data_IF_555131156303
#
_entry.id   IF_555131156303
#
_cell.length_a   1.000
_cell.length_b   1.000
_cell.length_c   1.000
_cell.angle_alpha   90.00
_cell.angle_beta   90.00
_cell.angle_gamma   90.00
#
_symmetry.space_group_name_H-M   'P 1'
#
loop_
_entity.id
_entity.type
_entity.pdbx_description
1 polymer ?
#
# COMPACT_ATOMS: atom_id res chain seq x y z
N UNK A 1 28.00 24.99 -10.36
CA UNK A 1 27.67 25.46 -8.93
C UNK A 1 27.16 24.19 -8.28
N UNK A 2 28.04 23.36 -7.43
CA UNK A 2 27.66 22.28 -6.64
C UNK A 2 26.78 22.09 -5.74
N UNK A 3 25.60 21.55 -5.91
CA UNK A 3 24.72 21.12 -4.85
C UNK A 3 25.17 20.45 -4.01
N UNK A 4 25.67 21.02 -2.84
CA UNK A 4 26.26 19.93 -1.38
C UNK A 4 25.01 19.07 -1.07
N UNK A 5 25.02 17.58 -1.16
CA UNK A 5 24.25 16.52 -0.53
C UNK A 5 24.32 16.59 0.79
N UNK A 6 22.87 17.16 1.01
CA UNK A 6 22.14 16.54 2.12
C UNK A 6 23.22 16.62 3.64
N UNK A 7 23.36 16.25 4.96
CA UNK A 7 23.50 15.36 6.06
C UNK A 7 22.38 14.77 6.34
N UNK A 8 22.65 13.45 7.39
CA UNK A 8 21.82 12.61 7.78
C UNK A 8 21.00 13.02 8.61
N UNK A 9 21.63 14.20 9.29
CA UNK A 9 20.66 14.98 10.29
C UNK A 9 19.90 15.98 9.94
N UNK A 10 20.36 17.06 9.11
CA UNK A 10 19.44 17.47 7.93
C UNK A 10 18.08 16.91 7.32
N UNK A 11 18.60 15.58 7.03
CA UNK A 11 17.23 14.84 6.45
C UNK A 11 15.87 13.75 7.19
N UNK A 12 16.89 14.01 8.38
CA UNK A 12 16.53 13.21 9.85
C UNK A 12 15.11 14.67 10.13
N UNK A 13 15.59 15.59 10.14
CA UNK A 13 14.96 16.91 10.89
C UNK A 13 13.89 16.94 9.73
N UNK A 14 14.07 17.03 8.84
CA UNK A 14 13.19 17.38 7.29
C UNK A 14 11.74 16.50 7.45
N UNK A 15 12.18 15.04 7.32
CA UNK A 15 11.44 14.22 7.67
C UNK A 15 10.26 14.21 9.24
N UNK A 16 10.97 14.69 10.31
CA UNK A 16 10.07 15.17 11.39
C UNK A 16 9.55 16.52 11.05
N UNK A 17 9.73 17.19 10.33
CA UNK A 17 9.17 18.74 9.89
C UNK A 17 7.60 17.94 8.96
N UNK A 18 7.89 17.12 7.95
CA UNK A 18 6.99 16.47 7.69
C UNK A 18 6.16 15.85 7.81
N UNK A 19 6.45 14.82 9.05
CA UNK A 19 5.60 14.04 9.76
C UNK A 19 4.71 14.72 10.74
N UNK A 20 5.37 16.06 11.18
CA UNK A 20 4.45 16.64 12.14
C UNK A 20 3.58 17.40 11.15
N UNK A 21 4.08 17.82 10.66
CA UNK A 21 3.01 18.78 9.37
C UNK A 21 1.52 17.40 9.00
N UNK A 22 2.27 16.66 8.51
CA UNK A 22 1.20 15.46 8.12
C UNK A 22 -0.10 15.13 9.15
N UNK A 23 0.13 15.30 10.21
CA UNK A 23 -0.33 14.98 11.43
C UNK A 23 -0.97 16.05 11.79
N UNK A 24 -0.79 17.18 11.49
CA UNK A 24 -1.46 18.18 11.65
C UNK A 24 -2.86 18.49 11.03
N UNK A 25 -2.46 18.31 9.51
CA UNK A 25 -3.00 18.80 8.50
C UNK A 25 -4.48 17.54 8.40
N UNK A 26 -3.88 16.34 9.07
CA UNK A 26 -4.85 15.15 8.44
C UNK A 26 -5.47 14.33 10.02
N UNK A 27 -4.86 14.74 10.85
CA UNK A 27 -5.44 13.80 12.41
C UNK A 27 -4.88 12.66 12.28
N UNK A 28 -3.92 12.16 11.47
CA UNK A 28 -3.44 10.75 11.59
C UNK A 28 -2.15 10.40 12.34
N UNK A 29 -2.58 9.72 13.65
CA UNK A 29 -1.76 9.51 14.82
C UNK A 29 -1.54 7.53 14.32
N UNK A 30 -0.54 7.18 15.26
CA UNK A 30 -0.57 5.39 15.00
C UNK A 30 -1.55 4.72 15.74
N UNK A 31 -2.41 4.78 16.35
CA UNK A 31 -3.69 4.06 16.84
C UNK A 31 -4.80 4.06 15.81
N UNK A 32 -4.89 5.29 15.24
CA UNK A 32 -5.43 5.15 14.02
C UNK A 32 -4.93 4.38 12.51
N UNK A 33 -3.70 4.33 12.26
CA UNK A 33 -3.16 3.38 11.67
C UNK A 33 -3.25 1.96 12.23
N UNK A 34 -2.99 1.81 13.44
CA UNK A 34 -3.38 0.50 13.71
C UNK A 34 -4.62 -0.15 13.21
N UNK A 35 -5.77 0.90 14.06
CA UNK A 35 -6.85 0.19 13.62
C UNK A 35 -7.42 0.01 12.26
N UNK A 36 -6.96 0.93 11.42
CA UNK A 36 -7.07 0.80 9.41
C UNK A 36 -6.34 -0.70 9.44
N UNK A 37 -5.09 -0.89 9.71
CA UNK A 37 -4.59 -1.87 9.26
C UNK A 37 -5.01 -3.39 9.72
N UNK A 38 -5.46 -3.27 10.88
CA UNK A 38 -6.43 -4.53 11.25
C UNK A 38 -8.03 -4.61 10.90
N UNK A 39 -8.63 -3.44 10.64
CA UNK A 39 -9.77 -3.53 10.04
C UNK A 39 -10.02 -3.46 8.88
N UNK A 40 -8.76 -3.26 8.08
CA UNK A 40 -8.65 -3.70 6.69
C UNK A 40 -8.32 -5.31 6.26
N UNK A 41 -7.16 -5.95 7.14
CA UNK A 41 -6.86 -7.20 6.64
C UNK A 41 -7.82 -7.55 7.32
N UNK A 42 -8.44 -7.80 8.53
CA UNK A 42 -9.85 -8.48 8.61
C UNK A 42 -10.55 -8.74 7.72
N UNK A 43 -10.89 -8.01 6.79
CA UNK A 43 -11.96 -7.74 5.78
C UNK A 43 -11.47 -8.38 4.32
N UNK A 44 -10.21 -8.14 4.16
CA UNK A 44 -9.42 -9.17 3.29
C UNK A 44 -9.01 -10.52 3.33
N UNK A 45 -9.15 -10.73 4.94
CA UNK A 45 -8.70 -12.17 5.35
C UNK A 45 -10.44 -12.99 4.78
N UNK A 46 -11.34 -12.61 5.03
CA UNK A 46 -12.76 -12.96 4.79
C UNK A 46 -13.00 -12.96 3.51
N UNK A 47 -12.29 -12.60 2.47
CA UNK A 47 -12.83 -12.04 1.06
C UNK A 47 -12.55 -13.45 0.37
N UNK A 48 -13.15 -13.15 -0.89
CA UNK A 48 -13.18 -14.45 -1.56
C UNK A 48 -12.47 -14.84 -2.28
N UNK A 49 -12.22 -13.57 -2.89
CA UNK A 49 -11.20 -13.04 -3.97
C UNK A 49 -9.70 -12.67 -3.44
N UNK A 50 -9.21 -12.14 -2.54
CA UNK A 50 -7.81 -11.50 -1.84
C UNK A 50 -8.02 -12.42 -0.76
N UNK A 51 -8.91 -13.39 -0.35
CA UNK A 51 -8.00 -14.30 1.44
C UNK A 51 -7.43 -15.15 0.77
N UNK A 52 -7.66 -16.19 -0.47
CA UNK A 52 -7.33 -17.50 -1.10
C UNK A 52 -5.43 -16.87 -0.87
N UNK A 53 -5.05 -15.31 -1.22
CA UNK A 53 -3.84 -14.63 -2.03
C UNK A 53 -2.76 -15.08 -0.53
N UNK A 54 -3.58 -14.55 0.18
CA UNK A 54 -3.26 -14.19 1.41
C UNK A 54 -2.38 -15.11 2.42
N UNK A 55 -3.82 -16.14 2.49
CA UNK A 55 -3.64 -17.35 2.81
C UNK A 55 -2.59 -18.57 2.56
N UNK A 56 -2.28 -18.51 1.04
CA UNK A 56 -0.99 -19.08 0.45
C UNK A 56 0.21 -18.51 0.86
N UNK A 57 0.06 -16.83 1.50
CA UNK A 57 1.51 -16.32 1.70
C UNK A 57 2.02 -16.14 3.34
N UNK A 58 1.11 -16.23 3.97
CA UNK A 58 0.97 -15.11 5.51
C UNK A 58 0.62 -16.84 6.25
N UNK A 59 1.83 -17.03 6.73
CA UNK A 59 1.57 -18.25 7.83
C UNK A 59 1.52 -17.39 8.77
N UNK A 60 2.00 -16.22 9.22
CA UNK A 60 2.03 -15.65 10.76
C UNK A 60 1.44 -13.94 10.71
N UNK A 61 0.06 -14.19 10.67
CA UNK A 61 -0.79 -12.90 10.79
C UNK A 61 -0.45 -12.01 11.81
N UNK A 62 -0.25 -12.14 12.64
CA UNK A 62 0.24 -11.08 14.13
C UNK A 62 0.96 -10.26 13.14
N UNK A 63 2.57 -11.56 12.81
CA UNK A 63 3.79 -10.94 12.22
C UNK A 63 3.77 -9.63 11.06
N UNK A 64 2.82 -10.19 10.37
CA UNK A 64 2.31 -9.70 8.75
C UNK A 64 1.62 -8.06 9.30
N UNK A 65 0.49 -7.72 10.25
CA UNK A 65 0.25 -6.67 10.65
C UNK A 65 0.74 -6.18 11.25
N UNK A 66 1.99 -6.31 11.93
CA UNK A 66 2.71 -5.81 12.99
C UNK A 66 3.97 -4.91 11.25
N UNK A 67 4.20 -5.75 10.22
CA UNK A 67 4.82 -5.34 9.07
C UNK A 67 4.24 -4.08 8.49
N UNK A 68 2.44 -4.52 8.26
CA UNK A 68 1.78 -3.62 7.66
C UNK A 68 1.10 -2.31 8.59
N UNK A 69 1.12 -2.26 9.67
CA UNK A 69 1.38 -0.99 10.53
C UNK A 69 2.65 -0.34 10.40
N UNK A 70 4.07 -1.11 10.30
CA UNK A 70 5.25 -0.14 9.69
C UNK A 70 5.07 0.33 8.55
N UNK A 71 5.17 -0.49 7.91
CA UNK A 71 4.14 0.65 6.29
C UNK A 71 3.25 1.09 5.81
N UNK A 72 2.58 1.23 6.23
CA UNK A 72 1.22 2.22 6.42
C UNK A 72 1.90 3.45 7.14
N UNK A 73 2.37 3.27 8.23
CA UNK A 73 3.12 4.43 9.61
C UNK A 73 3.94 5.28 8.17
N UNK A 74 4.95 4.68 7.90
CA UNK A 74 6.16 5.03 6.76
C UNK A 74 5.31 5.47 5.25
N UNK A 75 4.11 5.41 5.05
CA UNK A 75 3.70 5.19 3.79
C UNK A 75 2.94 7.02 4.08
N UNK A 76 1.93 6.73 5.71
CA UNK A 76 0.79 7.81 5.22
C UNK A 76 2.15 8.67 5.82
N UNK A 77 2.77 8.94 7.17
CA UNK A 77 3.60 9.81 7.77
C UNK A 77 4.82 10.18 7.14
N UNK A 78 5.46 9.52 6.14
CA UNK A 78 7.25 9.84 6.11
C UNK A 78 7.90 9.40 6.63
N UNK A 79 7.61 8.51 8.04
CA UNK A 79 8.68 8.43 9.12
C UNK A 79 9.86 7.43 8.81
N UNK A 80 9.98 6.63 7.36
CA UNK A 80 11.08 6.06 7.19
C UNK A 80 11.19 4.66 7.59
N UNK A 81 10.34 4.24 8.69
CA UNK A 81 10.74 3.12 9.58
C UNK A 81 10.35 2.00 8.68
N UNK A 82 10.04 1.89 7.39
CA UNK A 82 10.07 0.48 6.77
C UNK A 82 10.91 0.53 5.53
N UNK A 83 11.83 -0.87 5.95
CA UNK A 83 12.86 -1.22 4.79
C UNK A 83 12.67 -1.95 3.61
N UNK A 84 10.95 -2.65 4.18
CA UNK A 84 10.92 -3.75 2.82
C UNK A 84 10.80 -3.22 1.71
N UNK A 85 10.79 -4.45 0.42
CA UNK A 85 10.82 -4.16 -1.00
C UNK A 85 9.45 -4.50 -1.08
N UNK A 86 8.29 -4.32 -1.09
CA UNK A 86 6.98 -4.77 -1.63
C UNK A 86 6.57 -4.98 -2.92
N UNK A 87 7.39 -4.07 -3.94
CA UNK A 87 7.37 -5.13 -5.08
C UNK A 87 7.75 -6.33 -5.52
N UNK A 88 8.92 -6.45 -4.89
CA UNK A 88 9.81 -7.86 -5.07
C UNK A 88 8.79 -8.80 -4.59
N UNK A 89 7.60 -9.22 -3.32
CA UNK A 89 7.32 -9.82 -3.25
C UNK A 89 6.17 -9.93 -3.09
N UNK A 90 5.32 -9.09 -4.63
CA UNK A 90 4.19 -9.18 -5.22
C UNK A 90 4.33 -9.83 -6.68
N UNK A 91 5.57 -9.37 -7.51
CA UNK A 91 5.79 -9.45 -8.55
C UNK A 91 6.11 -11.56 -8.72
N UNK A 92 5.59 -12.52 -8.02
CA UNK A 92 5.59 -13.65 -8.36
C UNK A 92 4.03 -14.20 -8.20
N UNK A 93 3.13 -13.31 -7.68
CA UNK A 93 1.94 -13.61 -7.18
C UNK A 93 1.19 -13.30 -8.75
N UNK A 94 -0.07 -14.19 -8.56
CA UNK A 94 -0.74 -14.73 -9.66
C UNK A 94 -1.98 -13.29 -9.38
N UNK A 95 -1.76 -12.31 -9.43
CA UNK A 95 -2.26 -11.20 -8.66
C UNK A 95 -2.75 -9.97 -10.81
N UNK A 96 -4.13 -9.91 -10.53
CA UNK A 96 -4.54 -8.87 -11.54
C UNK A 96 -5.36 -8.13 -11.06
N UNK A 97 -5.64 -7.06 -12.23
CA UNK A 97 -6.42 -5.40 -12.01
C UNK A 97 -7.67 -5.65 -10.82
N UNK A 98 -8.07 -7.16 -11.14
CA UNK A 98 -9.22 -7.27 -10.68
C UNK A 98 -9.22 -7.52 -8.61
N UNK A 99 -8.40 -8.02 -8.19
CA UNK A 99 -7.33 -8.11 -7.21
C UNK A 99 -7.42 -6.38 -6.44
N UNK A 100 -6.56 -6.14 -7.29
CA UNK A 100 -6.06 -4.20 -7.22
C UNK A 100 -7.71 -3.81 -6.90
N UNK A 101 -8.73 -3.95 -7.68
CA UNK A 101 -10.29 -2.98 -7.75
C UNK A 101 -10.56 -3.45 -5.87
N UNK A 102 -10.13 -4.80 -5.86
CA UNK A 102 -10.90 -5.34 -4.76
C UNK A 102 -10.42 -5.23 -3.50
N UNK A 103 -9.26 -4.76 -3.57
CA UNK A 103 -8.73 -4.62 -2.44
C UNK A 103 -8.37 -2.77 -2.02
N UNK A 104 -8.44 -1.90 -3.12
CA UNK A 104 -8.56 -0.56 -3.14
C UNK A 104 -9.93 -0.64 -2.53
N UNK A 105 -11.26 -1.55 -2.96
CA UNK A 105 -12.70 -1.53 -2.09
C UNK A 105 -12.68 -1.15 -0.89
N UNK A 106 -11.63 -2.43 -0.31
CA UNK A 106 -12.25 -2.55 0.98
C UNK A 106 -10.94 -1.91 1.77
N UNK A 107 -10.30 -1.30 1.43
CA UNK A 107 -9.42 0.13 1.96
C UNK A 107 -10.08 1.12 2.03
N UNK A 108 -11.13 1.20 0.96
CA UNK A 108 -11.87 2.38 0.64
C UNK A 108 -13.02 2.59 1.96
N UNK A 109 -13.70 1.18 2.03
CA UNK A 109 -14.76 1.17 3.13
C UNK A 109 -13.94 1.12 4.41
N UNK A 110 -12.77 0.65 4.64
CA UNK A 110 -12.47 0.67 5.92
C UNK A 110 -11.67 2.35 6.48
N UNK A 111 -11.40 2.62 5.41
CA UNK A 111 -10.76 4.16 5.82
C UNK A 111 -12.13 4.88 6.37
N UNK A 112 -13.63 4.80 5.34
CA UNK A 112 -14.64 5.59 5.54
C UNK A 112 -15.52 5.01 7.54
N UNK A 113 -14.83 3.88 7.96
CA UNK A 113 -15.05 3.51 9.40
C UNK A 113 -14.34 3.83 10.44
N UNK A 114 -13.08 4.41 9.65
CA UNK A 114 -12.10 5.16 11.08
C UNK A 114 -11.59 6.03 10.67
N UNK A 115 -11.74 6.95 9.69
CA UNK A 115 -11.02 8.11 9.21
C UNK A 115 -12.05 9.49 8.81
N UNK A 116 -11.72 10.53 9.58
CA UNK A 116 -12.75 12.10 8.88
C UNK A 116 -12.46 12.19 7.13
N UNK A 117 -12.54 12.73 6.47
CA UNK A 117 -12.24 12.85 5.05
C UNK A 117 -10.62 13.71 4.76
N UNK A 118 -9.98 14.09 5.92
CA UNK A 118 -8.69 14.38 5.39
C UNK A 118 -7.40 13.42 5.22
N UNK A 119 -8.07 12.26 6.55
CA UNK A 119 -7.24 11.52 6.34
C UNK A 119 -7.39 10.71 5.80
N UNK A 120 -8.65 10.17 5.14
CA UNK A 120 -9.24 9.31 4.53
C UNK A 120 -9.06 9.50 2.87
N UNK A 121 -8.92 10.54 2.50
CA UNK A 121 -8.19 11.14 1.38
C UNK A 121 -6.47 10.99 1.20
N UNK A 122 -5.93 11.21 2.29
CA UNK A 122 -4.55 11.29 1.98
C UNK A 122 -4.21 9.51 2.29
N UNK A 123 -4.89 8.46 2.73
CA UNK A 123 -4.73 7.42 2.79
C UNK A 123 -4.90 6.77 1.04
N UNK A 124 -6.18 7.10 0.88
CA UNK A 124 -6.37 6.60 -0.55
C UNK A 124 -5.63 7.15 -1.82
N UNK A 125 -5.24 8.19 -1.58
CA UNK A 125 -4.41 8.93 -2.76
C UNK A 125 -3.24 8.20 -3.01
N UNK A 126 -2.28 7.47 -1.37
CA UNK A 126 -1.04 6.95 -1.80
C UNK A 126 -1.41 5.80 -2.21
N UNK A 127 -2.68 4.66 -1.71
CA UNK A 127 -3.14 3.20 -2.07
C UNK A 127 -3.50 3.20 -3.41
N UNK A 128 -3.93 4.23 -3.95
CA UNK A 128 -4.21 4.56 -5.70
C UNK A 128 -2.61 3.87 -6.61
N UNK A 129 -1.64 4.87 -6.06
CA UNK A 129 -0.43 5.31 -6.43
C UNK A 129 0.59 3.65 -6.43
N UNK A 130 0.51 3.13 -4.76
CA UNK A 130 0.81 1.94 -4.89
C UNK A 130 0.27 0.73 -5.62
N UNK A 131 -0.80 1.06 -5.69
CA UNK A 131 -1.88 -0.34 -6.84
C UNK A 131 -1.45 -0.03 -8.55
N UNK A 132 -1.47 1.05 -8.55
CA UNK A 132 -0.82 1.46 -10.15
C UNK A 132 0.44 0.96 -9.99
N UNK A 133 1.39 1.19 -9.52
CA UNK A 133 2.91 1.08 -9.72
C UNK A 133 2.70 -0.21 -9.79
N UNK A 134 2.32 -1.30 -8.70
CA UNK A 134 2.38 -2.43 -8.91
C UNK A 134 1.85 -3.17 -9.75
N UNK A 135 0.75 -2.78 -10.28
CA UNK A 135 -0.02 -3.12 -11.50
C UNK A 135 1.19 -3.32 -13.11
N UNK A 136 1.78 -2.37 -12.80
CA UNK A 136 2.76 -1.96 -13.62
C UNK A 136 3.71 -2.49 -13.82
N UNK A 137 4.47 -2.97 -12.70
CA UNK A 137 5.29 -3.50 -12.65
C UNK A 137 5.59 -5.15 -12.61
N UNK A 138 4.06 -5.47 -12.37
CA UNK A 138 3.93 -6.93 -12.73
C UNK A 138 3.75 -6.98 -13.83
N UNK A 139 3.15 -6.12 -14.77
CA UNK A 139 2.41 -6.67 -16.18
C UNK A 139 4.07 -6.04 -16.83
N UNK A 140 5.02 -5.28 -16.30
CA UNK A 140 6.25 -5.40 -17.39
C UNK A 140 6.97 -6.80 -16.76
N UNK A 141 7.32 -7.25 -15.18
CA UNK A 141 7.85 -8.36 -15.36
C UNK A 141 7.06 -9.62 -15.94
N UNK A 142 5.60 -9.99 -15.90
CA UNK A 142 4.89 -11.03 -17.22
C UNK A 142 5.34 -10.58 -18.77
N UNK A 143 6.07 -9.61 -19.11
CA UNK A 143 6.45 -9.03 -20.87
C UNK A 143 5.39 -8.12 -21.02
N UNK A 144 3.91 -8.22 -20.35
CA UNK A 144 3.69 -7.45 -21.16
C UNK A 144 3.72 -5.45 -20.08
N UNK A 145 3.55 -4.32 -21.63
CA UNK A 145 3.67 -2.83 -21.60
C UNK A 145 2.68 -2.49 -21.55
N UNK A 146 2.01 -1.89 -20.22
CA UNK A 146 0.87 -0.98 -20.26
C UNK A 146 1.11 0.39 -20.98
N UNK A 147 -0.07 0.37 -21.49
CA UNK A 147 -0.24 2.16 -22.03
C UNK A 147 -0.89 2.73 -20.82
N UNK A 148 -0.92 4.55 -20.75
CA UNK A 148 -1.65 5.28 -20.01
C UNK A 148 -3.28 5.19 -20.16
N UNK A 149 -3.28 4.42 -19.07
CA UNK A 149 -4.91 4.31 -18.70
C UNK A 149 -5.47 2.86 -18.45
N UNK A 150 -4.53 1.98 -19.42
CA UNK A 150 -4.43 0.27 -19.94
C UNK A 150 -4.27 -0.26 -18.37
N UNK A 151 -4.93 -1.14 -17.90
CA UNK A 151 -5.16 -2.36 -16.55
C UNK A 151 -4.73 -3.73 -17.27
N UNK A 152 -3.98 -4.45 -16.10
CA UNK A 152 -2.89 -5.61 -16.28
C UNK A 152 -3.97 -6.85 -15.88
N UNK A 153 -4.75 -7.63 -16.74
CA UNK A 153 -5.64 -8.01 -17.16
C UNK A 153 -5.07 -10.04 -17.89
N UNK A 154 -4.02 -10.80 -16.92
CA UNK A 154 -3.97 -12.11 -17.44
C UNK A 154 -4.31 -12.85 -18.13
N UNK A 155 -5.91 -12.64 -17.62
CA UNK A 155 -6.77 -14.19 -18.05
C UNK A 155 -7.55 -13.48 -19.54
N UNK A 156 -7.32 -11.91 -19.70
CA UNK A 156 -7.99 -11.98 -20.57
C UNK A 156 -7.20 -12.19 -22.15
N UNK A 157 -6.08 -12.21 -21.92
CA UNK A 157 -5.15 -12.10 -22.87
C UNK A 157 -4.77 -13.41 -23.29
N UNK A 158 -5.52 -14.86 -22.45
CA UNK A 158 -6.00 -16.35 -23.45
C UNK A 158 -4.57 -16.83 -22.85
N UNK A 159 -4.94 -17.58 -21.33
CA UNK A 159 -5.03 -18.87 -21.58
C UNK A 159 -5.79 -19.73 -20.46
N UNK A 160 -6.85 -20.52 -20.57
CA UNK A 160 -7.58 -20.92 -19.84
C UNK A 160 -7.16 -22.55 -19.12
N UNK A 161 -6.18 -22.02 -17.99
CA UNK A 161 -5.72 -23.22 -16.99
C UNK A 161 -4.48 -23.13 -16.36
#
# INVERSE_FOLDING_TARGET
MSDKQPTLAEIKERREIATRRIKEDTGIDQDMIKNIVHGFYAKVRDDNLLGPVFDEKVENWDNHLDRMVMFWSSVALATGNYDGRPMQKHMPLKITRHHFDRWLQLFAQTLSEYCDEPAARHFMERALRIASSFEIGIAAHNGVILSKGERYDPVANGDPS
#
